data_IF_578463545983
#
_entry.id   IF_578463545983
#
_cell.length_a   1.000
_cell.length_b   1.000
_cell.length_c   1.000
_cell.angle_alpha   90.00
_cell.angle_beta   90.00
_cell.angle_gamma   90.00
#
_symmetry.space_group_name_H-M   'P 1'
#
loop_
_entity.id
_entity.type
_entity.pdbx_description
1 polymer ?
#
# COMPACT_ATOMS: atom_id res chain seq x y z
N UNK A 1 8.45 -0.19 6.64
CA UNK A 1 8.65 -1.37 6.10
C UNK A 1 9.48 -1.74 4.82
N UNK A 2 8.38 -1.00 3.81
CA UNK A 2 8.57 -1.37 2.23
C UNK A 2 9.79 -0.35 1.98
N UNK A 3 10.34 0.64 2.35
CA UNK A 3 11.94 1.22 2.19
C UNK A 3 12.73 0.39 2.72
N UNK A 4 12.53 -0.42 3.77
CA UNK A 4 14.11 -0.77 4.32
C UNK A 4 13.86 -2.69 3.83
N UNK A 5 12.91 -3.16 3.25
CA UNK A 5 13.24 -4.51 2.36
C UNK A 5 14.36 -3.53 1.00
N UNK A 6 13.78 -2.17 0.73
CA UNK A 6 14.48 -2.04 -0.73
C UNK A 6 15.95 -1.45 -0.69
N UNK A 7 15.89 -1.00 0.52
CA UNK A 7 17.08 -0.28 0.55
C UNK A 7 18.25 -1.05 1.21
N UNK A 8 18.08 -2.22 2.34
CA UNK A 8 18.71 -3.62 2.29
C UNK A 8 18.83 -4.42 1.71
N UNK A 9 17.71 -4.63 0.92
CA UNK A 9 17.87 -6.28 0.07
C UNK A 9 18.05 -7.52 0.91
N UNK A 10 19.36 -8.35 0.73
CA UNK A 10 19.48 -9.62 1.00
C UNK A 10 20.13 -8.74 3.02
N UNK A 11 20.92 -8.05 3.07
CA UNK A 11 21.31 -7.43 4.11
C UNK A 11 19.94 -7.21 5.62
N UNK A 12 18.55 -7.37 4.87
CA UNK A 12 17.54 -6.98 5.74
C UNK A 12 17.51 -8.14 6.83
N UNK A 13 17.18 -7.70 7.88
CA UNK A 13 17.44 -8.76 9.06
C UNK A 13 16.06 -9.61 9.11
N UNK A 14 15.09 -9.33 8.89
CA UNK A 14 13.54 -9.93 8.74
C UNK A 14 13.52 -11.12 7.75
N UNK A 15 13.53 -12.11 7.93
CA UNK A 15 12.96 -13.77 7.26
C UNK A 15 12.11 -13.35 6.27
N UNK A 16 10.74 -12.52 6.76
CA UNK A 16 9.56 -12.23 5.78
C UNK A 16 9.39 -11.38 5.95
N UNK A 17 7.98 -11.11 5.02
CA UNK A 17 7.25 -9.48 5.40
C UNK A 17 5.99 -9.74 4.73
N UNK A 18 5.00 -9.12 5.54
CA UNK A 18 3.78 -8.51 5.09
C UNK A 18 3.45 -7.44 4.79
N UNK A 19 3.25 -6.85 3.67
CA UNK A 19 3.06 -5.46 3.30
C UNK A 19 1.28 -4.93 2.84
N UNK A 20 0.98 -4.18 3.69
CA UNK A 20 -0.78 -4.37 3.53
C UNK A 20 -0.72 -2.60 3.36
N UNK A 21 -2.12 -2.31 2.32
CA UNK A 21 -2.38 -1.33 1.61
C UNK A 21 -1.39 -0.08 1.49
N UNK A 22 -0.15 -0.69 0.81
CA UNK A 22 0.79 -0.13 0.16
C UNK A 22 0.66 0.85 -0.99
N UNK A 23 1.19 2.02 -0.49
CA UNK A 23 1.24 2.91 -1.59
C UNK A 23 2.38 2.74 -2.73
N UNK A 24 2.11 2.34 -3.59
CA UNK A 24 2.89 1.98 -4.32
C UNK A 24 3.28 2.84 -5.57
N UNK A 25 2.69 4.20 -6.01
CA UNK A 25 2.53 5.20 -6.42
C UNK A 25 2.28 6.25 -5.37
N UNK A 26 2.96 7.20 -4.85
CA UNK A 26 2.75 8.18 -3.74
C UNK A 26 2.03 9.52 -4.39
N UNK A 27 2.43 9.42 -6.03
CA UNK A 27 2.43 10.77 -6.94
C UNK A 27 0.96 10.21 -7.55
N UNK A 28 0.55 9.24 -8.06
CA UNK A 28 -1.15 8.74 -7.95
C UNK A 28 -1.63 8.39 -6.80
N UNK A 29 -1.41 8.46 -5.47
CA UNK A 29 -2.15 8.30 -4.26
C UNK A 29 -2.75 9.79 -4.25
N UNK A 30 -1.31 10.79 -4.35
CA UNK A 30 -1.46 11.83 -4.43
C UNK A 30 -2.56 13.02 -4.91
N UNK A 31 -2.82 12.26 -6.64
CA UNK A 31 -3.39 13.06 -7.15
C UNK A 31 -4.91 12.20 -7.58
N UNK A 32 -4.89 10.83 -6.35
CA UNK A 32 -6.36 10.36 -6.28
C UNK A 32 -7.02 11.00 -4.80
N UNK A 33 -6.44 11.47 -4.54
CA UNK A 33 -6.98 12.13 -2.80
C UNK A 33 -7.01 13.16 -3.63
N UNK A 34 -6.85 14.31 -4.21
CA UNK A 34 -7.05 15.32 -4.92
C UNK A 34 -8.62 15.28 -5.81
N UNK A 35 -8.66 14.62 -6.37
CA UNK A 35 -10.07 14.32 -7.14
C UNK A 35 -11.05 14.47 -6.84
N UNK A 36 -12.17 15.43 -7.33
CA UNK A 36 -13.50 15.64 -6.98
C UNK A 36 -13.89 15.17 -6.46
N UNK A 37 -15.03 15.65 -5.15
CA UNK A 37 -15.73 14.12 -4.78
C UNK A 37 -15.43 13.67 -3.12
N UNK A 38 -15.67 12.75 -2.53
CA UNK A 38 -15.11 12.08 -1.57
C UNK A 38 -13.72 11.85 -1.06
N UNK A 39 -12.95 11.56 -2.30
CA UNK A 39 -11.55 11.79 -2.18
C UNK A 39 -11.06 13.19 -1.71
N UNK A 40 -11.35 13.93 -2.10
CA UNK A 40 -10.75 15.79 -1.79
C UNK A 40 -11.69 15.93 0.00
N UNK A 41 -12.58 15.10 -0.03
CA UNK A 41 -13.02 15.15 1.15
C UNK A 41 -12.43 14.64 2.20
N UNK A 42 -11.90 13.43 2.16
CA UNK A 42 -10.49 12.92 2.81
C UNK A 42 -9.78 13.50 3.11
N UNK A 43 -9.21 13.88 2.25
CA UNK A 43 -7.84 14.88 1.83
C UNK A 43 -7.93 15.71 2.52
N UNK A 44 -9.09 16.80 2.56
CA UNK A 44 -9.06 18.41 3.60
C UNK A 44 -9.19 17.55 4.90
N UNK A 45 -9.96 16.28 5.00
CA UNK A 45 -10.06 15.99 6.82
C UNK A 45 -8.74 15.39 7.40
N UNK A 46 -8.13 14.69 6.64
CA UNK A 46 -6.90 13.89 6.94
C UNK A 46 -5.86 15.26 6.82
N UNK A 47 -5.67 16.52 6.03
CA UNK A 47 -5.14 17.79 6.16
C UNK A 47 -5.58 18.16 7.61
N UNK A 48 -6.48 18.56 7.92
CA UNK A 48 -7.03 19.24 8.90
C UNK A 48 -6.59 18.51 10.13
N UNK A 49 -6.73 17.22 10.41
CA UNK A 49 -6.21 16.45 11.37
C UNK A 49 -4.72 16.08 11.49
N UNK A 50 -3.70 16.35 10.97
CA UNK A 50 -2.30 16.92 10.73
C UNK A 50 -1.71 18.15 11.51
N UNK A 51 -2.46 19.29 10.68
CA UNK A 51 -2.56 21.07 10.97
C UNK A 51 -3.09 20.60 12.37
N UNK A 52 -4.15 20.08 13.13
CA UNK A 52 -4.71 19.87 14.17
C UNK A 52 -3.75 19.68 15.54
N UNK A 53 -2.27 18.32 14.56
CA UNK A 53 -1.76 17.35 15.75
C UNK A 53 -0.04 18.34 15.59
N UNK A 54 0.22 19.33 14.70
CA UNK A 54 1.22 20.50 14.80
C UNK A 54 0.39 21.34 15.78
N UNK A 55 -0.61 22.14 15.72
CA UNK A 55 -1.29 22.94 16.46
C UNK A 55 -1.20 22.97 17.54
N UNK A 56 -1.49 21.20 18.33
CA UNK A 56 -1.58 21.00 19.58
C UNK A 56 0.10 20.61 20.15
N UNK A 57 1.05 20.93 19.77
CA UNK A 57 2.49 20.59 19.89
C UNK A 57 3.51 21.33 19.13
N UNK A 58 2.81 22.76 18.95
CA UNK A 58 3.36 23.83 18.40
C UNK A 58 4.63 24.21 19.35
N UNK A 59 5.05 24.39 20.23
CA UNK A 59 6.06 24.63 21.05
C UNK A 59 7.51 23.58 20.59
N UNK A 60 6.99 22.45 19.99
CA UNK A 60 7.46 21.33 19.72
C UNK A 60 8.33 21.66 18.35
N UNK A 61 7.17 21.57 17.62
CA UNK A 61 7.55 21.74 15.85
C UNK A 61 7.91 23.44 15.90
N UNK A 62 8.14 24.43 16.65
CA UNK A 62 8.45 25.77 16.36
C UNK A 62 9.92 26.12 16.00
N UNK A 63 10.43 24.49 17.18
CA UNK A 63 12.03 24.28 17.68
C UNK A 63 12.74 23.84 16.20
N UNK A 64 11.96 23.78 15.41
CA UNK A 64 12.32 23.18 14.07
C UNK A 64 13.02 24.29 13.64
N UNK A 65 14.47 24.04 12.94
CA UNK A 65 14.79 25.46 12.16
C UNK A 65 14.22 25.37 10.40
N UNK A 66 13.52 24.43 9.98
CA UNK A 66 13.17 24.66 8.85
C UNK A 66 12.00 24.84 8.21
N UNK A 67 10.84 24.38 9.70
CA UNK A 67 9.67 24.04 9.90
C UNK A 67 9.17 25.45 10.40
N UNK A 68 8.02 26.01 8.74
CA UNK A 68 7.30 27.36 9.65
C UNK A 68 6.10 26.79 9.86
N UNK A 69 5.61 26.79 11.36
CA UNK A 69 4.67 26.58 11.85
C UNK A 69 3.34 27.11 11.57
N UNK A 70 3.44 28.29 10.78
CA UNK A 70 2.37 29.25 10.41
C UNK A 70 1.61 28.58 9.27
N UNK A 71 2.99 28.33 7.85
CA UNK A 71 2.82 28.08 7.17
C UNK A 71 1.97 26.39 7.00
N UNK A 72 2.52 25.89 7.72
CA UNK A 72 1.69 24.12 7.66
C UNK A 72 0.11 24.43 8.28
N UNK A 73 0.14 25.43 9.25
CA UNK A 73 -1.17 25.51 9.45
C UNK A 73 -2.51 25.45 8.61
N UNK A 74 -1.50 26.59 7.49
CA UNK A 74 -2.34 27.18 6.52
C UNK A 74 -2.78 26.00 5.23
N UNK A 75 -1.92 25.08 5.13
CA UNK A 75 -1.86 23.75 4.16
C UNK A 75 -3.57 23.46 4.01
N UNK A 76 -4.00 23.57 2.91
CA UNK A 76 -5.42 22.94 2.48
C UNK A 76 -5.69 21.46 2.17
N UNK A 77 -4.42 20.89 1.25
CA UNK A 77 -4.86 19.68 1.05
C UNK A 77 -3.16 19.08 1.66
N UNK A 78 -3.05 17.64 1.45
CA UNK A 78 -2.06 16.90 2.10
C UNK A 78 -0.91 17.30 1.19
N UNK A 79 -1.10 17.61 -0.28
CA UNK A 79 -0.12 17.90 -1.06
C UNK A 79 0.95 19.58 -0.44
N UNK A 80 -0.02 20.41 0.27
CA UNK A 80 0.28 21.39 1.01
C UNK A 80 0.99 21.09 2.09
N UNK A 81 0.59 20.55 2.79
CA UNK A 81 1.11 19.79 4.31
C UNK A 81 2.46 19.16 3.54
N UNK A 82 2.52 17.94 2.78
CA UNK A 82 3.63 17.73 2.89
C UNK A 82 4.72 18.93 2.00
N UNK A 83 4.44 19.77 1.34
CA UNK A 83 5.26 20.63 1.10
C UNK A 83 5.80 21.68 1.90
N UNK A 84 4.90 22.15 2.84
CA UNK A 84 5.06 23.18 4.05
C UNK A 84 5.87 22.02 5.30
N UNK A 85 5.23 21.09 5.66
CA UNK A 85 6.01 20.37 6.76
C UNK A 85 6.56 18.55 6.33
N UNK A 86 6.66 18.11 5.40
CA UNK A 86 7.29 16.63 5.26
C UNK A 86 8.75 17.21 4.18
N UNK A 87 8.56 17.97 3.43
CA UNK A 87 9.25 17.99 2.63
C UNK A 87 10.63 19.12 3.86
N UNK A 88 10.20 19.97 4.40
CA UNK A 88 11.39 20.76 5.47
C UNK A 88 11.91 19.63 6.37
N UNK A 89 10.78 19.16 7.06
CA UNK A 89 11.34 18.56 8.02
C UNK A 89 12.77 17.15 7.79
N UNK A 90 12.05 16.88 6.45
CA UNK A 90 13.14 15.09 5.77
C UNK A 90 14.06 15.86 4.86
N UNK A 91 13.91 17.24 4.46
CA UNK A 91 15.04 17.59 3.93
C UNK A 91 15.14 17.50 2.32
N UNK A 92 13.94 16.85 1.44
CA UNK A 92 13.43 16.67 0.35
C UNK A 92 13.93 17.53 -0.31
N UNK A 93 13.97 17.73 -1.63
CA UNK A 93 14.21 19.10 -2.49
C UNK A 93 13.13 19.53 -3.12
N UNK A 94 12.08 18.86 -2.87
CA UNK A 94 10.15 19.53 -3.50
C UNK A 94 9.51 18.26 -3.36
N UNK A 95 8.28 18.43 -2.99
CA UNK A 95 7.06 17.67 -2.82
C UNK A 95 6.94 16.82 -4.13
N UNK A 96 7.12 16.65 -5.33
CA UNK A 96 8.00 15.97 -6.04
C UNK A 96 8.85 15.06 -5.75
N UNK A 97 9.96 15.67 -5.40
CA UNK A 97 11.04 14.80 -5.10
C UNK A 97 10.67 14.16 -3.52
N UNK A 98 9.93 14.05 -2.54
CA UNK A 98 9.65 13.38 -1.41
C UNK A 98 8.58 12.36 -2.39
N UNK A 99 8.09 12.45 -3.19
CA UNK A 99 7.03 11.39 -3.56
C UNK A 99 7.67 10.56 -4.66
N UNK A 100 8.78 10.71 -5.66
CA UNK A 100 9.44 10.27 -6.30
C UNK A 100 10.57 9.17 -5.72
N UNK A 101 10.81 9.77 -3.93
CA UNK A 101 11.96 9.21 -3.66
C UNK A 101 11.23 8.21 -2.30
N UNK A 102 10.10 7.88 -2.15
CA UNK A 102 8.98 7.60 -1.34
C UNK A 102 8.33 6.58 -1.77
N UNK A 103 7.89 6.61 -3.37
CA UNK A 103 7.22 5.34 -4.12
C UNK A 103 8.38 4.00 -4.21
N UNK A 104 7.43 3.10 -4.19
CA UNK A 104 8.30 1.78 -4.23
C UNK A 104 8.63 1.12 -5.77
N UNK A 105 7.30 1.76 -6.21
CA UNK A 105 7.22 1.13 -7.85
C UNK A 105 8.56 1.69 -8.43
N UNK A 106 9.22 0.93 -9.59
CA UNK A 106 10.14 0.87 -10.05
C UNK A 106 11.22 0.05 -8.71
N UNK A 107 11.58 0.35 -8.05
CA UNK A 107 12.08 -0.57 -6.81
C UNK A 107 12.13 -1.95 -6.39
N UNK A 108 11.13 -2.74 -6.95
CA UNK A 108 10.69 -4.08 -6.55
C UNK A 108 12.03 -4.94 -6.60
N UNK A 109 12.67 -4.94 -7.33
CA UNK A 109 13.41 -5.80 -7.93
C UNK A 109 14.93 -5.87 -6.57
N UNK A 110 14.67 -4.56 -5.76
CA UNK A 110 15.50 -4.45 -4.71
C UNK A 110 15.10 -5.49 -3.53
N UNK A 111 13.72 -6.24 -3.67
CA UNK A 111 13.75 -7.07 -2.26
C UNK A 111 14.04 -8.08 -3.02
N UNK A 112 14.84 -8.50 -1.48
CA UNK A 112 15.41 -9.95 -1.63
C UNK A 112 15.02 -11.16 -0.38
N UNK A 113 14.03 -10.51 0.29
CA UNK A 113 13.40 -11.18 1.63
C UNK A 113 12.07 -11.67 0.84
N UNK A 114 11.31 -12.98 1.34
CA UNK A 114 10.09 -13.30 0.85
C UNK A 114 9.34 -12.34 1.48
N UNK A 115 8.19 -11.46 0.50
CA UNK A 115 7.74 -10.98 1.22
C UNK A 115 5.92 -10.48 0.42
N UNK A 116 5.19 -10.91 1.45
CA UNK A 116 3.33 -10.53 0.71
C UNK A 116 2.95 -9.46 0.75
N UNK A 117 2.16 -9.10 -0.34
CA UNK A 117 2.08 -7.70 -0.68
C UNK A 117 0.29 -7.90 -0.55
N UNK A 118 -0.59 -7.08 -0.29
CA UNK A 118 -2.05 -6.82 0.20
C UNK A 118 -2.42 -5.14 -0.33
N UNK A 119 -3.34 -5.64 -1.09
CA UNK A 119 -3.95 -3.93 -1.30
C UNK A 119 -4.94 -4.33 -1.78
N UNK A 120 -5.63 -3.15 -1.79
CA UNK A 120 -7.62 -3.11 -2.04
C UNK A 120 -7.85 -2.45 -3.38
N UNK A 121 -8.50 -3.58 -4.03
CA UNK A 121 -8.55 -1.95 -5.93
C UNK A 121 -9.78 -0.90 -5.27
N UNK A 122 -10.27 -0.85 -4.29
CA UNK A 122 -10.51 0.61 -4.09
C UNK A 122 -10.26 1.23 -2.86
N UNK A 123 -8.98 0.90 -2.89
CA UNK A 123 -8.32 2.19 -2.28
C UNK A 123 -7.84 3.09 -2.62
N UNK A 124 -8.32 4.51 -2.00
CA UNK A 124 -8.08 5.65 -2.60
C UNK A 124 -6.71 6.19 -2.41
N UNK A 125 -5.98 5.87 -1.59
CA UNK A 125 -4.24 6.26 -1.01
C UNK A 125 -3.50 5.19 -2.64
N UNK A 126 -3.55 4.06 -2.59
CA UNK A 126 -3.10 3.25 -3.71
C UNK A 126 -4.19 2.80 -4.98
N UNK A 127 -4.49 3.75 -5.75
CA UNK A 127 -5.59 3.60 -6.58
C UNK A 127 -4.49 2.75 -7.36
N UNK A 128 -5.60 1.78 -8.55
CA UNK A 128 -5.41 0.85 -9.10
C UNK A 128 -4.31 1.40 -10.51
N UNK A 129 -5.40 2.76 -10.62
CA UNK A 129 -4.79 2.96 -11.92
C UNK A 129 -4.75 5.27 -11.62
N UNK A 130 -3.30 5.42 -12.20
CA UNK A 130 -2.58 6.78 -12.09
C UNK A 130 -3.12 7.55 -13.48
N UNK A 131 -2.79 8.54 -13.55
CA UNK A 131 -2.31 9.58 -14.49
C UNK A 131 -1.89 8.76 -15.85
N UNK A 132 -0.65 7.95 -15.11
CA UNK A 132 0.30 7.00 -16.59
C UNK A 132 0.21 6.15 -16.43
N UNK A 133 -0.73 5.40 -15.99
CA UNK A 133 -1.29 4.26 -16.00
C UNK A 133 -1.63 2.95 -14.82
N UNK A 134 -1.71 1.73 -14.98
CA UNK A 134 -1.50 0.93 -13.78
C UNK A 134 -0.57 1.67 -12.34
N UNK A 135 -1.08 1.77 -11.04
CA UNK A 135 0.15 2.14 -9.98
C UNK A 135 0.27 0.99 -9.05
N UNK A 136 -0.25 -0.12 -9.40
CA UNK A 136 0.04 -0.96 -8.98
C UNK A 136 1.43 -2.33 -9.74
N UNK A 137 2.50 -2.29 -9.19
CA UNK A 137 3.47 -2.97 -9.49
C UNK A 137 3.05 -4.36 -10.32
N UNK A 138 2.16 -4.75 -10.79
CA UNK A 138 1.70 -6.18 -10.90
C UNK A 138 3.08 -6.52 -12.06
N UNK A 139 3.53 -6.00 -13.03
CA UNK A 139 4.76 -6.82 -14.05
C UNK A 139 5.59 -6.79 -12.99
N UNK A 140 6.38 -5.82 -12.54
CA UNK A 140 7.37 -6.38 -11.66
C UNK A 140 7.08 -7.00 -10.47
N UNK A 141 5.96 -7.44 -9.79
CA UNK A 141 5.81 -8.62 -9.09
C UNK A 141 6.12 -9.65 -10.47
N UNK A 142 5.23 -9.94 -11.16
CA UNK A 142 5.41 -11.14 -12.26
C UNK A 142 7.11 -11.32 -12.28
N UNK A 143 8.05 -10.68 -12.53
CA UNK A 143 9.20 -10.61 -12.45
C UNK A 143 10.10 -10.65 -11.48
N UNK A 144 9.76 -10.30 -10.19
CA UNK A 144 10.02 -11.41 -9.07
C UNK A 144 9.96 -12.27 -8.38
N UNK A 145 11.29 -13.28 -8.11
CA UNK A 145 11.17 -14.03 -7.24
C UNK A 145 10.97 -14.54 -5.70
N UNK A 146 10.91 -13.14 -5.08
CA UNK A 146 11.05 -12.93 -3.56
C UNK A 146 9.31 -11.93 -3.13
N UNK A 147 8.82 -11.60 -4.31
CA UNK A 147 7.46 -10.87 -3.79
C UNK A 147 6.21 -11.33 -4.32
N UNK A 148 5.37 -11.27 -3.91
CA UNK A 148 4.01 -11.89 -4.14
C UNK A 148 2.52 -10.95 -3.83
N UNK A 149 1.86 -10.67 -4.49
CA UNK A 149 0.99 -9.79 -4.29
C UNK A 149 -0.33 -10.47 -4.24
N UNK A 150 -1.55 -9.97 -3.22
CA UNK A 150 -3.12 -10.08 -3.22
C UNK A 150 -3.78 -8.77 -3.41
N UNK A 151 -4.32 -8.92 -4.51
CA UNK A 151 -5.55 -7.44 -5.05
C UNK A 151 -6.77 -8.17 -4.23
N UNK A 152 -7.37 -7.46 -3.58
CA UNK A 152 -9.10 -7.54 -3.24
C UNK A 152 -9.58 -6.57 -4.11
N UNK A 153 -11.33 -6.98 -4.29
CA UNK A 153 -11.88 -6.03 -4.95
C UNK A 153 -12.02 -4.88 -3.77
N UNK A 154 -12.24 -5.16 -2.85
CA UNK A 154 -13.16 -4.41 -1.67
C UNK A 154 -12.09 -4.68 -0.47
N UNK A 155 -11.63 -3.45 0.25
CA UNK A 155 -11.30 -3.50 1.76
C UNK A 155 -10.97 -1.73 1.64
N UNK A 156 -10.28 -0.87 1.00
CA UNK A 156 -10.12 0.23 1.06
C UNK A 156 -8.60 0.33 1.47
N UNK A 157 -8.35 1.55 2.21
CA UNK A 157 -6.49 1.57 2.79
C UNK A 157 -6.60 1.04 4.07
N UNK A 158 -7.45 0.97 4.75
CA UNK A 158 -7.72 0.09 6.50
C UNK A 158 -8.74 -0.93 6.47
N UNK A 159 -9.66 -1.55 5.87
CA UNK A 159 -10.57 -2.23 5.64
C UNK A 159 -9.37 -3.87 6.19
N UNK A 160 -8.54 -4.26 5.81
CA UNK A 160 -7.47 -5.14 6.44
C UNK A 160 -7.23 -4.93 7.58
N UNK A 161 -7.15 -4.19 8.41
CA UNK A 161 -7.06 -3.91 10.18
C UNK A 161 -8.53 -4.03 11.22
N UNK A 162 -9.51 -4.04 10.19
CA UNK A 162 -10.67 -4.41 11.04
C UNK A 162 -11.01 -5.92 11.27
N UNK A 163 -10.03 -6.97 10.09
CA UNK A 163 -10.37 -8.24 10.28
C UNK A 163 -9.00 -8.87 10.60
N UNK A 164 -7.93 -8.43 10.99
CA UNK A 164 -6.70 -9.42 11.57
C UNK A 164 -6.92 -10.03 12.34
N UNK A 165 -7.04 -11.04 12.45
CA UNK A 165 -7.44 -12.39 13.37
C UNK A 165 -5.91 -13.11 12.83
N UNK A 166 -5.85 -13.62 13.95
CA UNK A 166 -4.52 -14.94 14.15
C UNK A 166 -4.79 -15.84 12.64
N UNK A 167 -5.66 -16.35 12.43
CA UNK A 167 -5.88 -16.98 11.77
C UNK A 167 -5.76 -16.20 9.92
N UNK A 168 -5.88 -14.97 9.92
CA UNK A 168 -5.37 -14.36 8.80
C UNK A 168 -3.99 -14.41 8.64
N UNK A 169 -3.48 -13.81 9.61
CA UNK A 169 -2.03 -13.52 9.52
C UNK A 169 -1.47 -14.85 9.70
N UNK A 170 -1.67 -15.84 9.98
CA UNK A 170 -1.44 -17.52 9.69
C UNK A 170 -1.22 -17.63 8.52
N UNK A 171 -2.50 -17.76 7.85
CA UNK A 171 -2.65 -17.76 6.07
C UNK A 171 -1.99 -17.02 5.42
N UNK A 172 -1.87 -15.85 5.44
CA UNK A 172 -0.26 -15.11 4.71
C UNK A 172 1.25 -15.71 5.20
N UNK A 173 1.21 -15.74 6.66
CA UNK A 173 2.66 -16.22 6.73
C UNK A 173 2.69 -18.21 5.96
N UNK A 174 2.01 -18.87 6.14
CA UNK A 174 1.78 -20.33 5.24
C UNK A 174 2.27 -19.49 4.06
N UNK A 175 1.58 -18.36 2.84
CA UNK A 175 1.98 -18.34 1.94
C UNK A 175 3.70 -17.73 1.33
N UNK A 176 4.02 -16.99 2.36
CA UNK A 176 5.27 -16.20 2.71
C UNK A 176 6.18 -17.17 2.68
N UNK A 177 5.62 -18.87 3.94
CA UNK A 177 6.82 -19.75 4.07
C UNK A 177 6.90 -21.16 2.80
N UNK A 178 6.11 -21.04 1.93
CA UNK A 178 5.58 -21.52 1.36
C UNK A 178 7.22 -21.10 0.19
N UNK A 179 7.60 -22.74 -0.41
CA UNK A 179 8.53 -22.75 -1.43
C UNK A 179 7.95 -22.60 -2.85
N UNK A 180 6.38 -21.87 -2.57
CA UNK A 180 5.48 -21.40 -3.93
C UNK A 180 5.10 -20.13 -3.89
N UNK A 181 6.13 -19.39 -3.25
CA UNK A 181 6.41 -18.15 -3.51
C UNK A 181 6.52 -18.02 -4.90
N UNK A 182 7.35 -18.48 -5.98
CA UNK A 182 7.86 -18.48 -7.03
C UNK A 182 6.59 -18.98 -7.74
N UNK A 183 6.14 -19.79 -7.48
CA UNK A 183 5.20 -20.10 -8.10
C UNK A 183 3.15 -19.13 -8.61
N UNK A 184 3.32 -18.21 -7.34
CA UNK A 184 1.86 -17.03 -7.64
C UNK A 184 2.71 -15.42 -7.18
N UNK A 185 3.19 -15.26 -8.57
CA UNK A 185 3.65 -13.79 -7.75
C UNK A 185 2.50 -12.78 -7.70
N UNK A 186 0.93 -13.17 -8.64
CA UNK A 186 -0.11 -12.28 -8.48
C UNK A 186 -1.41 -13.03 -8.46
N UNK A 187 -2.05 -12.74 -7.43
CA UNK A 187 -3.27 -13.45 -7.07
C UNK A 187 -4.37 -12.18 -6.82
N UNK A 188 -5.55 -12.29 -7.35
CA UNK A 188 -6.61 -11.26 -7.89
C UNK A 188 -7.73 -11.80 -6.89
N UNK A 189 -8.68 -11.03 -5.74
CA UNK A 189 -9.61 -12.34 -5.13
C UNK A 189 -10.41 -11.18 -5.33
N UNK A 190 -11.86 -11.51 -6.02
CA UNK A 190 -13.02 -10.84 -6.07
C UNK A 190 -12.91 -10.06 -7.48
N UNK A 191 -12.29 -9.84 -8.67
CA UNK A 191 -12.08 -9.48 -9.54
C UNK A 191 -11.65 -8.36 -10.23
N UNK A 192 -10.83 -7.35 -10.47
CA UNK A 192 -10.47 -6.53 -11.31
C UNK A 192 -9.97 -6.43 -12.61
N UNK A 193 -8.90 -7.65 -12.51
CA UNK A 193 -7.61 -7.80 -13.35
C UNK A 193 -7.89 -9.05 -13.18
N UNK A 194 -8.10 -9.37 -14.92
CA UNK A 194 -8.33 -11.06 -15.74
C UNK A 194 -7.22 -10.64 -16.19
N UNK A 195 -6.56 -11.86 -15.86
CA UNK A 195 -5.70 -12.47 -16.13
C UNK A 195 -4.56 -13.11 -15.15
N UNK A 196 -4.79 -14.12 -14.14
CA UNK A 196 -3.25 -15.26 -14.15
C UNK A 196 -3.70 -16.21 -13.83
N UNK A 197 -2.57 -17.06 -14.21
CA UNK A 197 -2.58 -18.57 -14.25
C UNK A 197 -2.17 -19.56 -13.19
N UNK A 198 -3.40 -19.82 -12.25
CA UNK A 198 -3.57 -20.70 -11.21
C UNK A 198 -3.55 -22.02 -11.29
N UNK A 199 -2.71 -22.91 -11.46
CA UNK A 199 -2.84 -24.67 -11.35
C UNK A 199 -4.20 -24.87 -10.28
N UNK A 200 -4.66 -26.17 -10.90
CA UNK A 200 -5.96 -26.67 -9.85
C UNK A 200 -5.46 -26.99 -8.61
N UNK A 201 -4.85 -28.00 -8.42
CA UNK A 201 -4.22 -27.78 -6.49
C UNK A 201 -3.92 -27.07 -6.03
N UNK A 202 -3.59 -25.94 -6.74
CA UNK A 202 -3.58 -24.86 -5.48
C UNK A 202 -4.49 -23.47 -5.19
N UNK A 203 -5.48 -23.73 -6.53
CA UNK A 203 -6.63 -22.68 -6.68
C UNK A 203 -7.10 -23.58 -5.05
N UNK A 204 -7.30 -24.79 -4.44
CA UNK A 204 -8.30 -25.56 -3.72
C UNK A 204 -7.79 -24.89 -2.44
N UNK A 205 -6.26 -25.24 -2.25
CA UNK A 205 -5.46 -24.21 -0.94
C UNK A 205 -5.36 -22.69 -0.43
N UNK A 206 -5.63 -22.00 -1.64
CA UNK A 206 -6.04 -20.96 -1.23
C UNK A 206 -7.24 -20.59 -1.02
N UNK A 207 -8.68 -20.78 -1.94
CA UNK A 207 -9.58 -20.80 -1.45
C UNK A 207 -10.11 -21.43 -0.41
N UNK A 208 -9.73 -22.76 -0.03
CA UNK A 208 -9.80 -23.28 1.58
C UNK A 208 -9.59 -22.62 2.48
N UNK A 209 -8.05 -21.75 2.41
CA UNK A 209 -7.39 -20.54 3.38
C UNK A 209 -8.07 -19.43 3.53
N UNK A 210 -8.41 -19.01 2.18
CA UNK A 210 -9.69 -17.79 2.12
C UNK A 210 -11.05 -17.92 2.55
N UNK A 211 -11.75 -19.05 2.19
CA UNK A 211 -12.97 -19.48 2.76
C UNK A 211 -13.09 -19.63 4.26
N UNK A 212 -11.83 -19.85 4.51
CA UNK A 212 -12.15 -20.00 6.26
C UNK A 212 -11.53 -18.62 6.75
N UNK A 213 -11.08 -17.92 6.27
CA UNK A 213 -10.78 -17.33 6.87
C UNK A 213 -11.52 -15.77 6.87
N UNK A 214 -12.21 -15.63 5.77
CA UNK A 214 -13.31 -14.92 5.36
C UNK A 214 -14.55 -15.23 5.29
N UNK A 215 -15.34 -15.18 7.08
CA UNK A 215 -16.45 -15.61 7.21
C UNK A 215 -17.31 -14.85 6.37
N UNK A 216 -18.69 -15.29 6.47
CA UNK A 216 -20.02 -14.45 5.70
C UNK A 216 -19.87 -12.90 5.32
N UNK A 217 -19.79 -12.26 5.90
CA UNK A 217 -19.13 -10.89 5.56
C UNK A 217 -18.86 -10.26 4.52
N UNK A 218 -17.65 -11.14 4.24
CA UNK A 218 -17.32 -11.25 2.55
C UNK A 218 -18.25 -11.87 1.36
N UNK A 219 -19.43 -11.59 0.55
CA UNK A 219 -19.77 -12.50 0.03
C UNK A 219 -19.07 -13.45 -0.61
N UNK A 220 -19.98 -14.30 -0.58
CA UNK A 220 -19.56 -15.77 -1.26
C UNK A 220 -18.44 -15.79 -3.19
N UNK A 221 -17.68 -16.69 -2.02
CA UNK A 221 -16.63 -16.87 -3.20
C UNK A 221 -17.05 -17.10 -4.99
N UNK A 222 -17.57 -16.53 -5.74
CA UNK A 222 -17.40 -17.12 -7.21
C UNK A 222 -16.28 -16.11 -8.20
N UNK A 223 -15.67 -17.80 -8.23
CA UNK A 223 -14.92 -17.66 -9.55
C UNK A 223 -15.45 -17.96 -10.55
N UNK A 224 -15.64 -16.57 -11.77
CA UNK A 224 -16.20 -16.83 -13.01
C UNK A 224 -15.05 -17.29 -13.88
N UNK A 225 -14.98 -18.24 -14.88
CA UNK A 225 -14.22 -18.57 -15.96
C UNK A 225 -14.97 -18.44 -17.27
N UNK A 226 -13.95 -18.33 -18.64
CA UNK A 226 -13.71 -18.35 -19.53
C UNK A 226 -12.94 -19.39 -19.79
#
# INVERSE_FOLDING_TARGET
MGRYLIDYGDAALVDAALLISVCWDLLAGAESLEKPGLNFKLNQHLTRSLCGIISENRDIFSTLPKVNVDDVLLSKNLREFDSNFTVKMWGFKSVKDYYSQSSHKGKLCCIKRPTLCVNAADDMFAPVCGYYGNTLPVDEVEESSHVAMIVTSRGGHIGFMEGINTEWVNSCLRIINSDKLRSFPVLVINGVISSVAVNSSTRSTIAATLSHSFGSTFGSLFVSFK
#
